data_IF_674658402970
#
_entry.id   IF_674658402970
#
_cell.length_a   1.000
_cell.length_b   1.000
_cell.length_c   1.000
_cell.angle_alpha   90.00
_cell.angle_beta   90.00
_cell.angle_gamma   90.00
#
_symmetry.space_group_name_H-M   'P 1'
#
loop_
_entity.id
_entity.type
_entity.pdbx_description
1 polymer ?
#
# COMPACT_ATOMS: atom_id res chain seq x y z
N UNK A 1 -4.12 7.75 7.61
CA UNK A 1 -4.42 6.77 7.35
C UNK A 1 -5.04 5.58 8.04
N UNK A 2 -5.92 5.29 8.19
CA UNK A 2 -6.48 3.85 9.26
C UNK A 2 -4.88 2.84 9.50
N UNK A 3 -4.67 2.62 10.22
CA UNK A 3 -3.48 1.87 10.82
C UNK A 3 -3.88 0.60 10.75
N UNK A 4 -4.97 0.18 11.14
CA UNK A 4 -5.85 -1.55 11.43
C UNK A 4 -6.18 -1.81 10.28
N UNK A 5 -6.12 -3.16 10.11
CA UNK A 5 -7.08 -4.16 9.31
C UNK A 5 -8.32 -4.01 10.01
N UNK A 6 -9.69 -3.97 9.01
CA UNK A 6 -11.15 -3.87 9.78
C UNK A 6 -11.35 -5.40 9.95
N UNK A 7 -12.16 -4.97 11.77
CA UNK A 7 -12.46 -5.69 12.30
C UNK A 7 -11.32 -6.31 13.97
N UNK A 8 -9.98 -5.59 13.43
CA UNK A 8 -9.19 -5.40 14.64
C UNK A 8 -9.83 -4.82 15.50
N UNK A 9 -11.00 -3.82 16.35
CA UNK A 9 -11.51 -3.76 16.87
C UNK A 9 -12.21 -4.69 18.01
N UNK A 10 -12.99 -5.25 17.25
CA UNK A 10 -13.58 -6.31 17.95
C UNK A 10 -12.90 -7.65 18.43
N UNK A 11 -11.65 -7.69 17.72
CA UNK A 11 -10.63 -8.69 18.90
C UNK A 11 -10.63 -8.75 20.32
N UNK A 12 -10.55 -9.76 20.36
CA UNK A 12 -10.37 -9.96 22.27
C UNK A 12 -8.58 -9.42 22.70
N UNK A 13 -8.14 -9.77 21.56
CA UNK A 13 -6.28 -9.28 22.35
C UNK A 13 -6.30 -7.92 22.18
N UNK A 14 -5.89 -7.46 23.34
CA UNK A 14 -5.25 -6.09 22.99
C UNK A 14 -3.98 -5.42 22.30
N UNK A 15 -2.89 -6.50 21.76
CA UNK A 15 -1.97 -6.47 20.94
C UNK A 15 -2.42 -5.97 19.51
N UNK A 16 -3.76 -6.88 19.17
CA UNK A 16 -4.43 -6.80 17.60
C UNK A 16 -4.79 -4.86 17.88
N UNK A 17 -5.60 -4.91 19.11
CA UNK A 17 -6.54 -3.70 19.45
C UNK A 17 -5.42 -2.23 19.33
N UNK A 18 -4.18 -2.53 19.68
CA UNK A 18 -3.41 -1.80 19.84
C UNK A 18 -2.25 -1.55 18.61
N UNK A 19 -2.72 -2.17 17.67
CA UNK A 19 -1.65 -2.32 16.65
C UNK A 19 -0.33 -2.54 16.80
N UNK A 20 0.33 -3.32 17.61
CA UNK A 20 1.30 -4.06 18.40
C UNK A 20 1.58 -5.28 17.60
N UNK A 21 0.91 -5.89 17.21
CA UNK A 21 0.97 -6.96 16.48
C UNK A 21 -0.41 -7.15 15.17
N UNK A 22 0.53 -7.92 13.90
CA UNK A 22 -0.31 -8.72 12.97
C UNK A 22 -0.54 -9.86 12.73
N UNK A 23 -1.62 -10.32 12.69
CA UNK A 23 -2.19 -11.60 12.34
C UNK A 23 -2.83 -11.93 11.00
N UNK A 24 -3.18 -13.01 10.41
CA UNK A 24 -3.17 -13.24 9.79
C UNK A 24 -4.44 -14.87 9.52
N UNK A 25 -5.18 -14.41 9.43
CA UNK A 25 -6.01 -15.80 9.37
C UNK A 25 -6.98 -15.80 7.96
N UNK A 26 -6.64 -17.24 7.62
CA UNK A 26 -7.22 -18.21 6.85
C UNK A 26 -8.90 -18.96 6.77
N UNK A 27 -9.43 -17.86 5.93
CA UNK A 27 -10.97 -18.10 6.18
C UNK A 27 -11.49 -19.09 5.39
N UNK A 28 -10.74 -19.20 4.05
CA UNK A 28 -10.78 -20.44 3.12
C UNK A 28 -9.49 -20.77 2.63
N UNK A 29 -8.91 -21.57 1.92
CA UNK A 29 -7.91 -21.82 1.20
C UNK A 29 -6.94 -20.96 0.84
N UNK A 30 -5.97 -20.15 0.84
CA UNK A 30 -5.20 -19.37 -0.08
C UNK A 30 -6.01 -17.66 0.25
N UNK A 31 -6.90 -17.72 1.24
CA UNK A 31 -7.17 -16.35 1.52
C UNK A 31 -6.90 -16.03 2.75
N UNK A 32 -6.08 -14.53 3.06
CA UNK A 32 -5.56 -14.10 4.40
C UNK A 32 -5.71 -12.85 4.68
N UNK A 33 -6.68 -12.78 5.60
CA UNK A 33 -7.11 -11.82 5.80
C UNK A 33 -6.70 -11.34 7.62
N UNK A 34 -6.31 -10.07 6.91
CA UNK A 34 -5.64 -9.67 8.38
C UNK A 34 -6.14 -8.68 9.59
N UNK A 35 -5.64 -9.09 10.74
CA UNK A 35 -5.92 -8.36 12.15
C UNK A 35 -4.89 -8.01 12.64
N UNK A 36 -4.83 -6.69 13.43
CA UNK A 36 -4.07 -5.93 14.10
C UNK A 36 -3.90 -4.68 13.08
N UNK A 37 -1.91 -4.29 13.13
CA UNK A 37 -1.49 -3.05 12.01
C UNK A 37 -1.32 -3.57 10.87
N UNK A 38 -1.65 -2.86 9.84
CA UNK A 38 -1.70 -3.24 8.09
C UNK A 38 -0.12 -3.03 7.96
N UNK A 39 0.10 -4.29 7.12
CA UNK A 39 1.67 -4.40 6.59
C UNK A 39 1.40 -3.90 4.83
N UNK A 40 1.85 -3.38 4.30
CA UNK A 40 2.47 -3.52 2.44
C UNK A 40 3.87 -4.83 2.43
N UNK A 41 3.28 -5.40 1.35
CA UNK A 41 4.12 -6.71 0.77
C UNK A 41 4.50 -5.93 -1.03
N UNK A 42 5.82 -6.35 -0.94
CA UNK A 42 5.95 -5.95 -2.38
C UNK A 42 6.88 -7.65 -2.45
N UNK A 43 6.94 -7.27 -3.98
CA UNK A 43 8.17 -8.59 -4.22
C UNK A 43 9.51 -8.61 -3.98
N UNK A 44 9.98 -8.15 -2.71
CA UNK A 44 11.04 -8.09 -2.01
C UNK A 44 11.21 -8.60 -0.77
N UNK A 45 10.07 -7.90 -0.31
CA UNK A 45 9.59 -7.73 1.45
C UNK A 45 8.28 -7.30 1.95
N UNK A 46 8.30 -7.41 3.67
CA UNK A 46 7.07 -7.09 3.68
C UNK A 46 7.37 -5.72 5.04
N UNK A 47 6.47 -4.44 5.15
CA UNK A 47 6.14 -3.19 5.47
C UNK A 47 5.69 -3.51 6.30
N UNK A 48 5.39 -3.26 7.87
CA UNK A 48 5.13 -2.95 8.95
C UNK A 48 4.02 -1.19 8.61
N UNK A 49 3.02 -0.73 8.53
CA UNK A 49 2.52 0.30 8.42
C UNK A 49 3.24 1.81 8.66
N UNK A 50 3.63 1.09 10.59
CA UNK A 50 3.73 2.61 11.09
C UNK A 50 5.32 2.63 11.21
N UNK A 51 6.18 1.53 11.08
CA UNK A 51 7.75 1.85 10.44
C UNK A 51 7.87 2.67 8.93
N UNK A 52 6.70 2.63 8.03
CA UNK A 52 7.04 3.25 7.01
C UNK A 52 7.32 4.68 7.17
N UNK A 53 8.23 5.52 6.86
CA UNK A 53 8.63 7.13 6.90
C UNK A 53 8.31 7.59 5.57
N UNK A 54 8.53 6.69 4.36
CA UNK A 54 8.09 7.55 2.95
C UNK A 54 7.77 6.85 1.88
N UNK A 55 6.52 6.54 1.06
CA UNK A 55 6.64 5.83 0.11
C UNK A 55 6.78 6.75 -1.26
N UNK A 56 7.67 6.04 -2.21
CA UNK A 56 8.02 7.21 -3.18
C UNK A 56 7.75 6.13 -4.72
N UNK A 57 6.81 6.40 -5.52
CA UNK A 57 6.38 5.40 -7.00
C UNK A 57 7.17 6.22 -8.01
N UNK A 58 8.31 5.75 -8.70
CA UNK A 58 8.65 5.91 -10.04
C UNK A 58 7.26 6.10 -10.92
N UNK A 59 6.92 6.76 -11.75
CA UNK A 59 6.46 7.25 -12.54
C UNK A 59 6.30 7.20 -14.00
N UNK A 60 7.16 6.83 -14.02
CA UNK A 60 7.92 6.18 -15.32
C UNK A 60 7.82 7.39 -16.13
N UNK A 61 8.98 7.41 -17.38
CA UNK A 61 9.11 8.63 -18.22
C UNK A 61 7.53 8.43 -19.12
N UNK A 62 6.93 9.70 -19.10
CA UNK A 62 5.84 10.00 -20.26
C UNK A 62 6.58 10.17 -21.50
N UNK A 63 6.56 9.22 -21.96
CA UNK A 63 6.82 9.60 -23.27
C UNK A 63 5.79 10.17 -24.27
N UNK A 64 6.14 11.50 -23.98
CA UNK A 64 5.22 12.39 -24.67
C UNK A 64 4.30 11.88 -26.00
N UNK A 65 3.31 12.27 -26.18
CA UNK A 65 2.88 11.99 -27.54
C UNK A 65 3.73 12.56 -28.79
N UNK A 66 3.94 12.22 -29.41
CA UNK A 66 4.45 12.38 -31.09
C UNK A 66 3.86 13.94 -31.49
N UNK A 67 2.52 14.18 -31.37
CA UNK A 67 1.61 15.09 -31.78
C UNK A 67 2.12 16.36 -30.70
N UNK A 68 2.22 16.58 -29.58
CA UNK A 68 2.61 17.68 -28.75
C UNK A 68 3.84 18.18 -29.13
N UNK A 69 4.79 17.85 -29.92
CA UNK A 69 5.98 18.51 -30.40
C UNK A 69 5.36 19.11 -31.80
N UNK A 70 4.59 18.93 -31.75
CA UNK A 70 4.49 19.63 -33.59
C UNK A 70 3.82 21.37 -33.19
N UNK A 71 3.30 21.51 -32.22
CA UNK A 71 2.70 22.71 -32.05
C UNK A 71 3.79 23.81 -32.03
N UNK A 72 5.18 23.90 -32.12
CA UNK A 72 6.17 25.12 -32.31
C UNK A 72 6.58 25.21 -33.42
N UNK A 73 6.67 24.82 -34.66
CA UNK A 73 7.12 24.86 -36.16
C UNK A 73 6.47 26.42 -37.13
N UNK A 74 5.32 26.71 -36.52
CA UNK A 74 5.07 27.55 -37.30
C UNK A 74 4.62 28.53 -37.01
N UNK A 75 5.34 29.73 -36.87
CA UNK A 75 5.06 30.90 -36.88
C UNK A 75 7.00 31.59 -37.54
N UNK A 76 6.40 32.01 -38.85
CA UNK A 76 7.16 33.00 -39.39
C UNK A 76 6.30 33.93 -40.47
#
# INVERSE_FOLDING_TARGET
VPSRYPGSEKSGDDAIRLARETRWDEPREGLYVGLGQRMLATDQDEFALLDIRRIVFDHGEVVGDPADTASSADEH
#
